data_IF_218042505535
#
_entry.id   IF_218042505535
#
_cell.length_a   1.000
_cell.length_b   1.000
_cell.length_c   1.000
_cell.angle_alpha   90.00
_cell.angle_beta   90.00
_cell.angle_gamma   90.00
#
_symmetry.space_group_name_H-M   'P 1'
#
loop_
_entity.id
_entity.type
_entity.pdbx_description
1 polymer ?
#
# COMPACT_ATOMS: atom_id res chain seq x y z
N UNK A 1 37.28 34.28 -19.44
CA UNK A 1 37.19 32.55 -19.38
C UNK A 1 36.57 31.82 -18.55
N UNK A 2 36.04 31.01 -19.41
CA UNK A 2 35.16 29.83 -18.36
C UNK A 2 35.69 29.29 -17.75
N UNK A 3 34.65 28.99 -16.24
CA UNK A 3 35.06 27.80 -15.38
C UNK A 3 33.78 27.10 -14.96
N UNK A 4 33.00 26.54 -15.76
CA UNK A 4 31.53 26.15 -15.50
C UNK A 4 31.51 24.63 -15.76
N UNK A 5 32.34 24.10 -16.12
CA UNK A 5 31.60 22.49 -16.60
C UNK A 5 32.32 21.40 -15.70
N UNK A 6 33.48 21.73 -14.35
CA UNK A 6 33.67 20.76 -13.22
C UNK A 6 32.67 20.65 -12.29
N UNK A 7 32.25 21.96 -11.71
CA UNK A 7 30.90 21.94 -10.98
C UNK A 7 29.44 21.42 -11.56
N UNK A 8 29.27 21.41 -12.75
CA UNK A 8 28.37 20.30 -12.98
C UNK A 8 28.14 18.96 -13.25
N UNK A 9 29.75 18.59 -13.34
CA UNK A 9 29.92 16.84 -12.97
C UNK A 9 29.91 16.58 -11.95
N UNK A 10 30.72 17.25 -10.67
CA UNK A 10 30.74 17.43 -9.54
C UNK A 10 29.36 17.02 -8.68
N UNK A 11 28.45 17.37 -8.93
CA UNK A 11 27.07 17.57 -8.54
C UNK A 11 26.14 16.42 -9.31
N UNK A 12 26.37 16.24 -10.67
CA UNK A 12 25.97 14.47 -11.15
C UNK A 12 26.40 13.36 -10.95
N UNK A 13 27.58 13.65 -10.22
CA UNK A 13 28.98 12.44 -9.75
C UNK A 13 28.18 12.42 -8.10
N UNK A 14 27.72 13.38 -7.39
CA UNK A 14 27.45 12.98 -6.19
C UNK A 14 25.96 12.46 -6.15
N UNK A 15 24.97 12.90 -6.98
CA UNK A 15 23.29 12.62 -7.24
C UNK A 15 23.59 11.39 -8.19
N UNK A 16 24.32 10.65 -8.68
CA UNK A 16 24.72 9.05 -9.41
C UNK A 16 25.15 8.10 -8.24
N UNK A 17 26.35 8.84 -6.97
CA UNK A 17 26.47 8.52 -5.37
C UNK A 17 25.13 7.84 -4.57
N UNK A 18 24.24 8.96 -4.90
CA UNK A 18 23.02 9.56 -3.68
C UNK A 18 22.31 8.27 -4.23
N UNK A 19 21.96 8.10 -5.23
CA UNK A 19 20.94 7.06 -6.18
C UNK A 19 21.51 5.78 -5.95
N UNK A 20 22.77 5.23 -5.88
CA UNK A 20 23.27 4.25 -5.92
C UNK A 20 23.40 3.52 -4.13
N UNK A 21 23.46 4.56 -3.55
CA UNK A 21 23.58 4.29 -2.04
C UNK A 21 21.74 4.17 -1.68
N UNK A 22 21.06 4.64 -2.50
CA UNK A 22 19.78 4.40 -1.72
C UNK A 22 19.24 3.20 -2.05
N UNK A 23 19.72 2.73 -3.38
CA UNK A 23 19.78 1.42 -4.02
C UNK A 23 20.58 0.63 -2.91
N UNK A 24 21.45 0.37 -2.89
CA UNK A 24 22.24 -0.25 -1.99
C UNK A 24 21.24 -0.60 -0.68
N UNK A 25 21.38 0.57 -0.11
CA UNK A 25 20.03 0.09 1.56
C UNK A 25 19.15 -0.09 0.95
N UNK A 26 18.04 -0.36 -0.06
CA UNK A 26 17.01 -1.05 -0.44
C UNK A 26 17.21 -1.95 -0.79
N UNK A 27 18.46 -2.78 -1.25
CA UNK A 27 18.99 -3.91 -1.96
C UNK A 27 19.29 -4.73 -0.10
N UNK A 28 19.51 -4.33 0.56
CA UNK A 28 19.89 -4.88 2.12
C UNK A 28 18.65 -5.21 3.21
N UNK A 29 17.69 -3.81 2.74
CA UNK A 29 16.62 -4.06 3.50
C UNK A 29 15.64 -4.94 2.90
N UNK A 30 15.57 -5.43 1.25
CA UNK A 30 15.00 -6.48 0.67
C UNK A 30 15.29 -7.75 1.43
N UNK A 31 16.62 -8.06 1.06
CA UNK A 31 17.01 -9.40 1.41
C UNK A 31 16.70 -9.68 3.23
N UNK A 32 16.92 -8.51 4.16
CA UNK A 32 16.80 -8.62 5.33
C UNK A 32 15.04 -9.02 5.99
N UNK A 33 14.04 -8.30 5.20
CA UNK A 33 12.76 -8.70 5.14
C UNK A 33 12.37 -10.14 4.67
N UNK A 34 12.95 -10.52 3.81
CA UNK A 34 12.21 -11.58 2.57
C UNK A 34 13.36 -12.79 3.70
N UNK A 35 14.44 -12.50 4.11
CA UNK A 35 14.81 -13.63 5.26
C UNK A 35 14.55 -13.65 6.62
N UNK A 36 13.67 -12.67 6.84
CA UNK A 36 12.93 -12.66 8.31
C UNK A 36 11.77 -13.37 8.11
N UNK A 37 11.08 -13.30 6.67
CA UNK A 37 9.88 -13.99 6.14
C UNK A 37 9.81 -15.42 6.52
N UNK A 38 10.93 -15.95 5.60
CA UNK A 38 11.84 -17.02 5.96
C UNK A 38 12.04 -17.72 6.71
N UNK A 39 12.53 -16.76 7.82
CA UNK A 39 12.45 -17.12 9.41
C UNK A 39 11.25 -17.43 10.51
N UNK A 40 10.51 -16.58 9.87
CA UNK A 40 8.78 -16.62 10.80
C UNK A 40 8.70 -18.18 9.80
N UNK A 41 8.25 -18.70 8.90
CA UNK A 41 7.67 -19.62 8.14
C UNK A 41 8.65 -21.03 8.54
N UNK A 42 9.81 -20.59 8.82
CA UNK A 42 10.60 -21.93 9.13
C UNK A 42 10.13 -22.35 11.33
N UNK A 43 9.70 -20.82 11.59
CA UNK A 43 9.07 -21.18 12.90
C UNK A 43 7.64 -21.17 13.16
N UNK A 44 7.30 -21.97 12.23
CA UNK A 44 5.74 -22.18 12.27
C UNK A 44 4.75 -21.37 12.07
N UNK A 45 5.09 -19.87 11.26
CA UNK A 45 4.17 -18.90 10.90
C UNK A 45 3.75 -19.02 9.86
N UNK A 46 2.76 -18.83 9.51
CA UNK A 46 2.01 -19.14 8.30
C UNK A 46 1.77 -17.88 7.50
N UNK A 47 2.87 -16.99 6.64
CA UNK A 47 2.68 -15.88 5.94
C UNK A 47 2.03 -16.42 4.95
N UNK A 48 0.98 -14.72 4.36
CA UNK A 48 0.39 -14.58 3.32
C UNK A 48 1.35 -14.95 1.89
N UNK A 49 0.71 -15.62 1.04
CA UNK A 49 1.74 -16.03 0.00
C UNK A 49 1.83 -14.84 -0.99
N UNK A 50 1.22 -13.52 -0.65
CA UNK A 50 1.63 -12.30 -1.67
C UNK A 50 2.61 -11.32 -1.04
N UNK A 51 3.07 -11.68 0.49
CA UNK A 51 3.96 -11.11 1.38
C UNK A 51 5.00 -10.92 0.79
N UNK A 52 6.18 -11.91 -0.11
CA UNK A 52 7.28 -12.17 -0.11
C UNK A 52 7.22 -11.18 -1.75
N UNK A 53 6.53 -11.33 -2.73
CA UNK A 53 5.62 -11.10 -3.55
C UNK A 53 5.64 -9.48 -3.55
N UNK A 54 4.42 -8.98 -3.05
CA UNK A 54 4.66 -7.40 -2.23
C UNK A 54 5.70 -6.57 -1.66
N UNK A 55 6.68 -7.27 -1.35
CA UNK A 55 7.80 -7.23 -0.75
C UNK A 55 9.12 -6.94 -1.74
N UNK A 56 9.12 -7.71 -2.39
CA UNK A 56 10.12 -7.60 -4.04
C UNK A 56 9.38 -6.50 -4.65
N UNK A 57 7.94 -6.72 -5.10
CA UNK A 57 7.50 -5.34 -5.58
C UNK A 57 7.94 -4.09 -5.64
N UNK A 58 7.77 -4.13 -4.17
CA UNK A 58 7.80 -2.44 -3.09
C UNK A 58 9.59 -1.94 -3.40
N UNK A 59 10.70 -2.97 -3.43
CA UNK A 59 11.70 -2.57 -3.81
C UNK A 59 12.05 -2.25 -5.03
N UNK A 60 11.20 -3.26 -5.96
CA UNK A 60 11.45 -2.82 -7.32
C UNK A 60 11.53 -1.71 -7.57
N UNK A 61 9.79 -1.08 -6.89
CA UNK A 61 9.59 0.10 -7.23
C UNK A 61 10.29 1.12 -6.85
N UNK A 62 10.71 1.20 -5.86
CA UNK A 62 11.25 2.38 -4.74
C UNK A 62 12.67 2.31 -6.14
N UNK A 63 13.26 1.27 -6.25
CA UNK A 63 14.78 1.35 -7.22
C UNK A 63 14.43 2.13 -8.84
N UNK A 64 13.63 1.78 -9.33
CA UNK A 64 12.74 2.37 -10.82
C UNK A 64 12.68 3.89 -10.17
N UNK A 65 12.59 4.02 -9.46
CA UNK A 65 11.92 5.92 -9.11
C UNK A 65 13.65 5.85 -8.75
N UNK A 66 14.24 6.14 -8.22
CA UNK A 66 15.49 6.29 -7.52
C UNK A 66 15.97 6.26 -8.94
N UNK A 67 15.76 5.34 -9.75
CA UNK A 67 17.07 5.31 -11.01
C UNK A 67 16.35 6.47 -12.07
N UNK A 68 14.92 6.57 -12.01
CA UNK A 68 14.33 7.78 -12.97
C UNK A 68 13.99 9.29 -12.60
N UNK A 69 15.39 9.56 -11.46
CA UNK A 69 15.23 10.53 -11.18
C UNK A 69 15.88 11.67 -12.67
N UNK A 70 16.05 10.67 -13.81
CA UNK A 70 16.68 11.59 -15.03
C UNK A 70 15.22 11.22 -16.34
N UNK A 71 14.45 10.33 -15.80
CA UNK A 71 13.37 10.12 -16.76
C UNK A 71 12.11 11.08 -16.57
N UNK A 72 11.70 11.85 -15.00
CA UNK A 72 10.53 11.86 -15.06
C UNK A 72 10.00 10.79 -14.41
N UNK A 73 8.89 10.80 -13.54
CA UNK A 73 7.98 9.75 -12.42
C UNK A 73 7.18 9.63 -13.20
N UNK A 74 6.00 10.71 -14.31
CA UNK A 74 4.90 10.98 -14.56
C UNK A 74 5.01 10.21 -16.09
N UNK A 75 6.09 10.07 -16.50
CA UNK A 75 6.33 9.06 -17.80
C UNK A 75 6.69 7.42 -17.38
N UNK A 76 6.39 6.98 -16.16
CA UNK A 76 6.83 5.45 -16.01
C UNK A 76 5.22 5.52 -14.94
N UNK A 77 4.46 6.28 -14.55
CA UNK A 77 3.07 6.17 -14.01
C UNK A 77 2.15 6.04 -15.25
N UNK A 78 2.42 6.47 -15.96
CA UNK A 78 1.75 6.39 -17.47
C UNK A 78 1.41 5.15 -18.13
N UNK A 79 2.62 4.70 -17.87
CA UNK A 79 2.90 3.64 -18.78
C UNK A 79 2.07 2.29 -17.84
N UNK A 80 2.20 2.16 -16.52
CA UNK A 80 1.52 1.41 -15.39
C UNK A 80 -0.10 1.88 -15.73
N UNK A 81 -0.15 2.61 -15.73
CA UNK A 81 -2.02 2.98 -15.77
C UNK A 81 -2.82 2.00 -16.59
N UNK A 82 -2.62 1.45 -17.53
CA UNK A 82 -3.38 0.42 -18.20
C UNK A 82 -3.84 -0.91 -17.98
N UNK A 83 -2.54 -1.11 -16.82
CA UNK A 83 -2.50 -2.22 -16.07
C UNK A 83 -3.03 -2.41 -14.72
N UNK A 84 -2.84 -0.73 -13.75
CA UNK A 84 -3.49 -0.51 -12.81
C UNK A 84 -4.75 0.15 -12.56
N UNK A 85 -4.88 1.15 -13.43
CA UNK A 85 -6.36 1.58 -13.91
C UNK A 85 -7.97 0.55 -13.37
N UNK A 86 -9.20 1.03 -12.88
CA UNK A 86 -9.73 0.72 -12.38
C UNK A 86 -10.82 -0.80 -12.84
N UNK A 87 -10.82 -0.40 -14.14
CA UNK A 87 -11.09 -1.19 -15.10
C UNK A 87 -10.38 -2.60 -15.40
N UNK A 88 -9.00 -2.74 -14.89
CA UNK A 88 -7.94 -3.72 -14.67
C UNK A 88 -8.51 -5.30 -14.16
N UNK A 89 -8.30 -6.53 -14.72
CA UNK A 89 -9.18 -7.76 -14.19
C UNK A 89 -7.98 -8.19 -13.63
N UNK A 90 -6.59 -7.43 -13.61
CA UNK A 90 -5.40 -8.48 -13.19
C UNK A 90 -5.40 -8.64 -12.02
N UNK A 91 -5.32 -10.30 -11.65
CA UNK A 91 -5.55 -10.32 -10.11
C UNK A 91 -3.94 -9.79 -8.84
N UNK A 92 -3.17 -9.33 -9.91
CA UNK A 92 -2.07 -8.63 -8.84
C UNK A 92 -2.77 -7.49 -9.02
N UNK A 93 -3.64 -6.58 -9.33
CA UNK A 93 -3.87 -5.11 -9.21
C UNK A 93 -3.83 -4.87 -7.51
N UNK A 94 -4.41 -4.97 -7.30
CA UNK A 94 -4.78 -4.71 -5.95
C UNK A 94 -3.42 -4.73 -4.75
N UNK A 95 -2.44 -5.75 -4.78
CA UNK A 95 -1.06 -5.95 -4.06
C UNK A 95 -0.05 -4.48 -5.30
N UNK A 96 -0.04 -4.62 -6.32
CA UNK A 96 0.40 -3.31 -7.21
C UNK A 96 0.32 -2.27 -6.64
N UNK A 97 -1.04 -1.79 -6.88
CA UNK A 97 -1.59 -0.88 -6.48
C UNK A 97 -0.98 -0.14 -4.89
N UNK A 98 -1.35 -1.10 -3.71
CA UNK A 98 -0.66 -0.42 -2.48
C UNK A 98 0.11 -0.61 -2.52
N UNK A 99 1.30 -1.82 -3.08
CA UNK A 99 2.96 -1.32 -2.97
C UNK A 99 2.91 -0.11 -3.98
N UNK A 100 2.28 0.37 -4.52
CA UNK A 100 2.79 1.35 -5.28
C UNK A 100 2.69 2.55 -4.90
N UNK A 101 1.51 2.62 -3.78
CA UNK A 101 0.90 4.14 -2.64
C UNK A 101 1.36 3.95 -1.69
N UNK A 102 2.12 2.57 -1.02
CA UNK A 102 3.02 2.65 -0.04
C UNK A 102 4.73 3.41 0.00
N UNK A 103 4.89 2.97 -1.01
CA UNK A 103 6.40 3.48 -1.79
C UNK A 103 5.98 5.19 -2.40
N UNK A 104 5.11 5.65 -3.12
CA UNK A 104 4.68 7.07 -3.58
C UNK A 104 3.46 7.76 -3.32
N UNK A 105 2.47 7.36 -1.96
CA UNK A 105 1.37 7.32 -2.26
C UNK A 105 0.67 9.20 -1.91
N UNK A 106 1.92 9.85 -1.36
CA UNK A 106 2.22 10.90 -1.34
C UNK A 106 1.94 11.88 -2.38
N UNK A 107 3.21 11.67 -3.30
CA UNK A 107 3.47 11.86 -4.89
C UNK A 107 1.97 12.01 -5.40
N UNK A 108 1.59 10.25 -5.84
CA UNK A 108 0.20 10.41 -6.39
C UNK A 108 -0.97 10.99 -5.58
N UNK A 109 -1.34 11.01 -4.55
CA UNK A 109 -2.50 12.20 -3.99
C UNK A 109 -2.19 13.46 -4.23
N UNK A 110 -0.59 14.12 -4.36
CA UNK A 110 -1.00 15.43 -4.43
C UNK A 110 -0.64 16.79 -5.75
N UNK A 111 -0.35 15.16 -6.98
CA UNK A 111 -0.98 14.90 -8.06
C UNK A 111 -2.32 14.82 -8.75
N UNK A 112 -3.23 14.24 -7.74
CA UNK A 112 -4.36 13.89 -7.87
C UNK A 112 -4.34 13.05 -8.97
N UNK A 113 -3.30 11.78 -8.56
CA UNK A 113 -3.12 10.72 -9.92
C UNK A 113 -4.11 9.72 -9.27
N UNK A 114 -5.16 9.19 -10.50
CA UNK A 114 -5.67 8.52 -10.15
C UNK A 114 -5.47 7.09 -10.01
N UNK A 115 -4.10 6.57 -9.54
CA UNK A 115 -3.65 5.57 -8.80
C UNK A 115 -3.65 5.29 -7.63
N UNK A 116 -3.91 6.99 -6.60
CA UNK A 116 -4.13 7.08 -5.62
C UNK A 116 -5.05 6.92 -4.77
N UNK A 117 -4.45 5.74 -3.96
CA UNK A 117 -5.80 5.31 -3.12
C UNK A 117 -7.11 5.91 -2.32
N UNK A 118 -8.02 6.57 -2.26
CA UNK A 118 -8.72 6.76 -1.55
C UNK A 118 -9.22 5.97 -0.22
N UNK A 119 -9.10 6.70 0.94
CA UNK A 119 -9.65 5.78 2.18
C UNK A 119 -11.18 5.59 2.40
N UNK A 120 -11.10 4.05 2.16
CA UNK A 120 -12.79 3.38 2.13
C UNK A 120 -12.46 1.94 3.38
N UNK A 121 -13.84 2.19 3.62
CA UNK A 121 -14.30 0.63 4.82
C UNK A 121 -14.55 0.01 3.38
N UNK A 122 -13.72 -1.20 3.57
CA UNK A 122 -14.71 -2.49 2.97
C UNK A 122 -14.85 -3.62 2.88
N UNK A 123 -15.34 -4.51 2.43
CA UNK A 123 -15.99 -5.95 2.97
C UNK A 123 -15.60 -7.10 2.22
N UNK A 124 -14.85 -7.86 2.36
CA UNK A 124 -14.98 -8.89 1.39
C UNK A 124 -13.54 -8.15 -0.30
N UNK A 125 -13.47 -7.41 0.14
CA UNK A 125 -12.74 -6.38 -1.42
C UNK A 125 -13.42 -5.53 -1.93
N UNK A 126 -14.87 -5.21 -1.12
CA UNK A 126 -15.75 -4.41 -2.00
C UNK A 126 -16.07 -2.77 -0.72
N UNK A 127 -16.16 -1.91 -1.62
CA UNK A 127 -16.11 -0.45 -0.73
C UNK A 127 -17.44 -0.73 -0.38
N UNK A 128 -17.83 -0.04 0.95
CA UNK A 128 -19.34 0.01 1.42
C UNK A 128 -19.41 1.58 1.87
N UNK A 129 -20.85 1.92 1.12
CA UNK A 129 -21.36 3.30 0.73
C UNK A 129 -21.99 3.22 2.03
N UNK A 130 -21.48 4.52 2.84
CA UNK A 130 -21.61 5.03 4.62
C UNK A 130 -22.68 5.89 4.18
N UNK A 131 -24.03 4.76 4.02
CA UNK A 131 -25.58 5.32 4.01
C UNK A 131 -26.08 4.08 4.74
N UNK A 132 -26.95 4.49 5.37
CA UNK A 132 -27.53 3.79 6.84
C UNK A 132 -28.21 2.60 5.75
N UNK A 133 -29.15 2.74 4.79
CA UNK A 133 -29.36 1.96 4.44
C UNK A 133 -28.85 0.54 2.98
N UNK A 134 -27.40 1.54 2.90
CA UNK A 134 -26.52 1.04 1.88
C UNK A 134 -26.01 -0.23 3.05
N UNK A 135 -25.45 0.35 4.05
CA UNK A 135 -24.75 -0.22 5.09
C UNK A 135 -25.67 -1.56 5.66
N UNK A 136 -26.85 -0.96 6.05
CA UNK A 136 -27.91 -2.46 6.38
C UNK A 136 -28.12 -3.65 5.47
N UNK A 137 -28.30 -3.01 4.06
CA UNK A 137 -27.63 -4.12 2.75
C UNK A 137 -26.74 -4.74 2.93
N UNK A 138 -25.62 -4.40 3.29
CA UNK A 138 -23.99 -4.63 2.74
C UNK A 138 -24.09 -5.71 4.05
N UNK A 139 -24.21 -5.44 4.88
CA UNK A 139 -23.75 -5.69 6.47
C UNK A 139 -25.22 -5.96 7.13
N UNK A 140 -26.19 -6.95 6.91
CA UNK A 140 -27.56 -7.28 7.69
C UNK A 140 -27.03 -7.87 8.49
N UNK A 141 -26.06 -8.41 9.09
CA UNK A 141 -26.10 -9.02 10.53
C UNK A 141 -24.79 -8.06 11.62
N UNK A 142 -25.31 -6.70 11.13
CA UNK A 142 -24.45 -5.94 11.94
C UNK A 142 -25.03 -5.92 13.54
N UNK A 143 -24.00 -6.36 13.85
CA UNK A 143 -23.42 -6.00 15.62
C UNK A 143 -23.26 -4.49 16.16
N UNK A 144 -23.55 -4.28 17.50
CA UNK A 144 -23.45 -2.94 17.77
C UNK A 144 -21.71 -2.85 18.56
N UNK A 145 -20.52 -3.66 17.79
CA UNK A 145 -19.32 -3.63 18.29
C UNK A 145 -18.84 -3.95 16.79
N UNK A 146 -17.35 -3.40 16.56
CA UNK A 146 -17.24 -3.28 15.26
C UNK A 146 -15.92 -3.79 15.17
N UNK A 147 -15.18 -4.75 14.76
CA UNK A 147 -13.88 -4.62 14.51
C UNK A 147 -13.20 -4.08 13.35
N UNK A 148 -12.08 -2.90 13.60
CA UNK A 148 -11.36 -2.79 12.50
C UNK A 148 -10.32 -3.14 12.26
N UNK A 149 -10.09 -3.70 11.02
CA UNK A 149 -8.84 -4.20 10.67
C UNK A 149 -7.91 -3.00 9.51
N UNK A 150 -6.49 -2.97 10.18
CA UNK A 150 -6.05 -1.36 9.30
C UNK A 150 -4.64 -2.34 8.75
N UNK A 151 -3.89 -2.33 7.84
CA UNK A 151 -3.22 -2.77 6.96
C UNK A 151 -2.13 -2.12 7.38
N UNK A 152 -0.64 -2.91 6.95
CA UNK A 152 0.50 -1.66 7.36
C UNK A 152 0.83 -1.51 5.94
N UNK A 153 2.09 -0.59 5.91
CA UNK A 153 2.80 0.02 4.93
C UNK A 153 2.60 -1.17 3.55
N UNK A 154 2.40 -0.63 1.91
CA UNK A 154 2.53 -1.49 0.71
C UNK A 154 1.47 -2.80 1.32
N UNK A 155 0.75 -2.40 1.96
CA UNK A 155 -0.28 -3.94 2.22
C UNK A 155 -2.13 -3.15 1.47
N UNK A 156 -2.74 -4.20 1.53
CA UNK A 156 -3.87 -3.85 1.47
C UNK A 156 -4.83 -4.55 2.35
N UNK A 157 -6.14 -4.41 2.16
CA UNK A 157 -7.69 -4.98 2.83
C UNK A 157 -7.45 -6.63 2.41
N UNK A 158 -7.02 -7.22 1.49
CA UNK A 158 -7.08 -8.52 1.42
C UNK A 158 -6.01 -9.16 1.62
N UNK A 159 -4.95 -8.75 2.27
CA UNK A 159 -3.83 -9.68 3.01
C UNK A 159 -4.30 -10.14 4.11
N UNK A 160 -5.36 -9.84 4.86
CA UNK A 160 -5.58 -10.33 6.10
C UNK A 160 -6.14 -11.84 5.76
N UNK A 161 -6.40 -12.53 4.62
CA UNK A 161 -6.10 -13.94 4.31
C UNK A 161 -5.20 -14.78 4.56
N UNK A 162 -5.33 -16.16 5.34
CA UNK A 162 -4.37 -17.16 4.87
C UNK A 162 -4.71 -18.01 4.12
N UNK A 163 -4.33 -19.45 3.70
CA UNK A 163 -4.58 -20.07 3.24
C UNK A 163 -5.52 -20.80 3.96
N UNK A 164 -5.79 -20.72 5.06
CA UNK A 164 -6.44 -21.61 5.82
C UNK A 164 -7.91 -21.01 6.41
N UNK A 165 -7.89 -19.22 6.33
CA UNK A 165 -9.25 -18.19 6.98
C UNK A 165 -8.50 -17.48 6.75
N UNK A 166 -9.36 -16.14 6.75
CA UNK A 166 -8.89 -14.83 7.03
C UNK A 166 -9.24 -14.13 8.28
N UNK A 167 -7.89 -13.66 9.20
CA UNK A 167 -7.96 -13.43 10.49
C UNK A 167 -8.76 -12.44 11.18
N UNK A 168 -9.05 -11.77 10.04
CA UNK A 168 -10.01 -11.03 10.58
C UNK A 168 -11.45 -11.82 10.94
N UNK A 169 -12.21 -11.94 10.11
CA UNK A 169 -13.26 -12.89 9.76
C UNK A 169 -13.41 -13.97 11.17
N UNK A 170 -12.37 -14.65 11.23
CA UNK A 170 -12.33 -15.40 12.32
C UNK A 170 -11.97 -14.85 13.64
N UNK A 171 -11.51 -13.81 14.06
CA UNK A 171 -11.99 -12.70 15.11
C UNK A 171 -12.70 -12.62 15.66
N UNK A 172 -13.49 -11.84 14.20
CA UNK A 172 -14.73 -11.37 14.44
C UNK A 172 -15.98 -12.12 14.90
N UNK A 173 -16.05 -13.62 14.08
CA UNK A 173 -16.74 -14.70 14.68
C UNK A 173 -16.40 -15.30 16.05
N UNK A 174 -15.39 -15.01 16.62
CA UNK A 174 -15.11 -15.42 17.79
C UNK A 174 -15.05 -14.45 19.27
N UNK A 175 -15.12 -13.23 18.43
CA UNK A 175 -15.34 -12.06 20.04
C UNK A 175 -17.03 -11.61 19.37
N UNK A 176 -18.07 -12.37 18.48
CA UNK A 176 -19.14 -11.59 18.22
C UNK A 176 -18.75 -9.51 17.66
N UNK A 177 -18.09 -9.95 16.67
CA UNK A 177 -17.91 -8.96 16.15
C UNK A 177 -18.32 -8.05 14.84
N UNK A 178 -18.77 -6.95 14.51
CA UNK A 178 -18.83 -6.72 12.70
C UNK A 178 -17.25 -6.71 12.43
N UNK A 179 -16.53 -7.07 11.50
CA UNK A 179 -15.44 -6.98 10.75
C UNK A 179 -15.71 -6.00 9.75
N UNK A 180 -14.69 -4.73 9.52
CA UNK A 180 -14.49 -4.02 8.44
C UNK A 180 -13.04 -3.84 8.47
N UNK A 181 -13.26 -3.36 7.23
CA UNK A 181 -11.46 -3.36 6.79
C UNK A 181 -10.89 -2.09 6.31
N UNK A 182 -10.06 -1.73 6.70
CA UNK A 182 -9.69 -0.04 5.94
C UNK A 182 -8.63 -0.76 4.63
N UNK A 183 -9.18 0.19 3.81
CA UNK A 183 -8.24 0.07 2.65
C UNK A 183 -7.91 1.98 2.13
N UNK A 184 -6.33 1.83 2.09
CA UNK A 184 -5.87 3.35 2.46
C UNK A 184 -4.42 3.30 1.74
N UNK A 185 -4.15 4.81 1.55
CA UNK A 185 -2.86 4.90 1.14
C UNK A 185 -2.28 5.01 2.08
N UNK A 186 -0.95 3.97 2.25
CA UNK A 186 -0.17 3.99 3.66
C UNK A 186 1.22 4.22 3.51
N UNK A 187 1.39 5.31 2.24
CA UNK A 187 2.52 6.62 1.90
C UNK A 187 2.07 7.73 2.20
N UNK A 188 0.91 8.28 2.78
CA UNK A 188 0.98 9.16 2.91
C UNK A 188 1.19 9.39 4.81
N UNK A 189 1.31 10.33 5.30
CA UNK A 189 2.11 10.64 6.14
C UNK A 189 0.67 10.30 7.60
N UNK A 190 1.56 9.56 8.35
CA UNK A 190 0.55 8.95 9.54
C UNK A 190 -0.46 9.88 10.09
N UNK A 191 0.16 11.17 10.52
CA UNK A 191 -1.15 12.12 10.60
C UNK A 191 -2.24 12.51 10.20
N UNK A 192 -1.72 12.21 8.83
CA UNK A 192 -3.25 12.86 7.59
C UNK A 192 -3.71 11.25 7.77
N UNK A 193 -3.63 10.21 7.61
CA UNK A 193 -4.30 8.94 7.97
C UNK A 193 -4.99 8.91 8.72
N UNK A 194 -3.95 9.31 9.92
CA UNK A 194 -5.23 9.60 11.71
C UNK A 194 -6.12 10.55 11.27
N UNK A 195 -6.07 11.57 10.67
CA UNK A 195 -7.03 12.49 10.37
C UNK A 195 -8.37 11.94 9.79
N UNK A 196 -8.16 11.28 8.42
CA UNK A 196 -9.20 10.47 7.28
C UNK A 196 -10.11 9.78 8.53
N UNK A 197 -9.84 8.94 8.61
CA UNK A 197 -9.92 7.88 9.37
C UNK A 197 -10.74 8.29 10.66
N UNK A 198 -10.50 9.12 11.32
CA UNK A 198 -11.35 9.84 12.44
C UNK A 198 -12.67 10.52 11.94
N UNK A 199 -12.47 11.15 10.39
CA UNK A 199 -13.63 12.14 9.72
C UNK A 199 -14.52 10.52 9.62
N UNK A 200 -13.54 9.59 9.08
CA UNK A 200 -15.05 8.12 7.91
C UNK A 200 -15.42 7.90 9.59
N UNK A 201 -14.49 7.52 10.36
CA UNK A 201 -15.48 6.84 11.97
C UNK A 201 -16.55 7.82 12.46
N UNK A 202 -16.48 8.88 12.56
CA UNK A 202 -17.14 9.37 12.92
C UNK A 202 -18.88 9.69 11.94
N UNK A 203 -18.44 9.37 9.97
CA UNK A 203 -19.06 9.20 9.63
C UNK A 203 -19.96 7.85 9.74
N UNK A 204 -19.28 7.27 10.36
CA UNK A 204 -19.69 5.77 10.42
C UNK A 204 -20.62 5.48 11.37
N UNK A 205 -20.91 6.41 12.31
CA UNK A 205 -21.36 6.40 13.69
C UNK A 205 -22.70 7.51 13.68
N UNK A 206 -22.94 8.14 12.42
CA UNK A 206 -24.27 8.51 12.55
C UNK A 206 -25.56 7.39 11.92
#
# INVERSE_FOLDING_TARGET
>A
MSNSPRASSDLQGASRLAVSAIIGVADILEHFHLNLMLLAERNGLQLHDSLPGATRLGYRLLRKVTHAVGLGVDGVLGRLQPLLGEGSRWPGRETALAVLNGVLGDYLQAKHNPLAISMQLRRAGQALTLQREALAAAVPDAGGRVLLLIHGLCMNDLQWSSEQHNHGTALAAELGYTPLFLHYNSGLHISINGRCLSELLQTLQQ
#
